data_IF_846695999659
#
_entry.id   IF_846695999659
#
_cell.length_a   1.000
_cell.length_b   1.000
_cell.length_c   1.000
_cell.angle_alpha   90.00
_cell.angle_beta   90.00
_cell.angle_gamma   90.00
#
_symmetry.space_group_name_H-M   'P 1'
#
loop_
_entity.id
_entity.type
_entity.pdbx_description
1 polymer ?
#
# COMPACT_ATOMS: atom_id res chain seq x y z
N UNK A 1 30.10 27.69 -15.80
CA UNK A 1 29.71 27.02 -15.62
C UNK A 1 29.26 25.97 -15.41
N UNK A 2 28.93 25.83 -14.60
CA UNK A 2 28.59 24.91 -14.62
C UNK A 2 27.73 24.30 -14.51
N UNK A 3 27.20 23.69 -15.10
CA UNK A 3 26.60 23.41 -15.74
C UNK A 3 26.45 22.46 -14.78
N UNK A 4 26.43 21.48 -14.84
CA UNK A 4 26.81 20.54 -14.35
C UNK A 4 25.22 20.31 -13.44
N UNK A 5 25.05 20.92 -12.63
CA UNK A 5 23.77 21.01 -11.99
C UNK A 5 22.61 21.01 -12.46
N UNK A 6 22.45 21.32 -13.59
CA UNK A 6 20.98 21.10 -14.28
C UNK A 6 20.82 19.36 -14.70
N UNK A 7 22.03 19.15 -15.48
CA UNK A 7 21.65 18.12 -15.13
C UNK A 7 21.02 17.02 -14.42
N UNK A 8 21.68 16.69 -13.48
CA UNK A 8 21.08 16.17 -12.59
C UNK A 8 19.76 16.22 -11.93
N UNK A 9 19.41 17.38 -11.80
CA UNK A 9 17.94 17.59 -11.75
C UNK A 9 17.08 16.58 -12.84
N UNK A 10 17.38 17.30 -14.08
CA UNK A 10 16.58 16.50 -15.18
C UNK A 10 16.45 14.98 -14.74
N UNK A 11 16.90 14.49 -14.36
CA UNK A 11 17.24 12.88 -14.05
C UNK A 11 15.66 12.54 -12.87
N UNK A 12 15.27 13.89 -12.40
CA UNK A 12 14.33 12.94 -11.16
C UNK A 12 12.72 14.41 -11.58
N UNK A 13 12.90 14.32 -12.72
CA UNK A 13 11.92 15.83 -13.21
C UNK A 13 10.70 15.45 -13.04
N UNK A 14 10.36 13.93 -13.03
CA UNK A 14 8.37 13.43 -12.97
C UNK A 14 8.36 14.04 -11.54
N UNK A 15 7.02 14.17 -11.02
CA UNK A 15 6.12 14.53 -9.99
C UNK A 15 6.18 13.48 -8.98
N UNK A 16 6.59 13.91 -7.77
CA UNK A 16 6.74 13.00 -6.87
C UNK A 16 5.49 13.15 -5.83
N UNK A 17 5.24 12.32 -5.03
CA UNK A 17 3.95 12.15 -3.72
C UNK A 17 4.44 11.24 -2.99
N UNK A 18 4.21 11.74 -1.75
CA UNK A 18 4.22 10.74 -0.61
C UNK A 18 2.98 10.68 -0.26
N UNK A 19 2.59 8.80 -0.34
CA UNK A 19 1.94 8.26 -0.42
C UNK A 19 1.71 7.30 1.23
N UNK A 20 1.26 7.63 2.43
CA UNK A 20 1.76 7.05 3.56
C UNK A 20 0.65 6.38 3.60
N UNK A 21 0.43 5.24 4.56
CA UNK A 21 -0.37 4.24 4.89
C UNK A 21 -1.63 5.38 5.68
N UNK A 22 -2.28 5.35 5.74
CA UNK A 22 -4.13 5.80 6.01
C UNK A 22 -4.77 5.06 6.41
N UNK A 23 -5.03 4.75 7.93
CA UNK A 23 -6.20 4.26 8.08
C UNK A 23 -7.31 4.61 8.42
N UNK A 24 -8.70 5.04 8.54
CA UNK A 24 -9.55 5.16 8.68
C UNK A 24 -10.57 4.25 9.47
N UNK A 25 -10.62 4.13 11.07
CA UNK A 25 -11.94 3.39 11.39
C UNK A 25 -13.01 3.62 11.26
N UNK A 26 -13.25 4.45 11.15
CA UNK A 26 -14.51 4.98 11.50
C UNK A 26 -15.19 4.65 10.15
N UNK A 27 -14.76 4.49 9.04
CA UNK A 27 -15.15 3.89 7.95
C UNK A 27 -14.61 2.95 7.18
N UNK A 28 -14.20 2.17 7.96
CA UNK A 28 -13.52 1.03 7.55
C UNK A 28 -12.60 0.56 6.29
N UNK A 29 -12.12 1.79 6.14
CA UNK A 29 -11.13 1.61 4.76
C UNK A 29 -9.43 2.12 5.52
N UNK A 30 -8.41 1.45 4.29
CA UNK A 30 -7.62 1.73 4.63
C UNK A 30 -6.56 2.05 3.21
N UNK A 31 -5.62 3.05 2.99
CA UNK A 31 -4.91 3.46 1.93
C UNK A 31 -3.39 3.66 2.00
N UNK A 32 -2.44 3.54 1.04
CA UNK A 32 -1.19 3.74 0.85
C UNK A 32 -0.62 3.05 0.02
N UNK A 33 1.07 3.68 -0.33
CA UNK A 33 2.00 2.87 -0.80
C UNK A 33 2.37 1.44 0.15
N UNK A 34 3.16 0.18 -0.46
CA UNK A 34 3.68 -0.73 0.08
C UNK A 34 4.99 -0.32 0.43
N UNK A 35 5.46 0.67 -0.75
CA UNK A 35 6.83 0.72 -0.44
C UNK A 35 6.90 2.10 0.21
N UNK A 36 6.02 2.68 0.70
CA UNK A 36 6.04 4.24 1.38
C UNK A 36 5.66 3.50 2.82
N UNK A 37 5.33 2.54 3.09
CA UNK A 37 5.07 1.72 4.22
C UNK A 37 6.01 1.21 4.63
N UNK A 38 7.03 0.36 3.77
CA UNK A 38 8.26 -0.27 4.15
C UNK A 38 9.33 0.84 4.51
N UNK A 39 8.82 1.93 4.34
CA UNK A 39 10.04 3.07 3.84
C UNK A 39 10.27 3.88 5.17
N UNK A 40 8.91 3.99 6.19
CA UNK A 40 9.14 4.49 7.26
C UNK A 40 9.89 4.32 8.37
N UNK A 41 10.64 5.76 9.05
CA UNK A 41 11.79 5.63 9.89
C UNK A 41 11.13 4.49 11.31
N UNK A 42 10.00 4.65 11.59
CA UNK A 42 9.68 3.47 12.45
C UNK A 42 9.95 2.38 11.86
N UNK A 43 9.96 1.29 13.13
CA UNK A 43 10.05 0.09 13.08
C UNK A 43 8.55 -1.21 13.16
N UNK A 44 7.35 -0.45 13.47
CA UNK A 44 5.98 -0.46 13.55
C UNK A 44 4.96 -0.76 12.22
N UNK A 45 5.05 -0.04 11.50
CA UNK A 45 4.25 -0.09 10.45
C UNK A 45 4.25 -0.59 9.55
N UNK A 46 3.33 -1.73 9.14
CA UNK A 46 3.57 -2.56 8.01
C UNK A 46 2.21 -2.47 7.18
N UNK A 47 1.95 -3.24 6.13
CA UNK A 47 0.96 -3.18 5.16
C UNK A 47 1.07 -4.48 4.42
N UNK A 48 0.61 -5.93 4.16
CA UNK A 48 0.33 -6.87 3.72
C UNK A 48 -0.58 -7.36 2.88
N UNK A 49 -0.78 -7.98 2.20
CA UNK A 49 -1.85 -8.74 1.46
C UNK A 49 -1.14 -10.20 0.94
N UNK A 50 -1.79 -11.08 1.19
CA UNK A 50 -1.41 -12.44 0.63
C UNK A 50 -2.56 -13.31 0.15
N UNK A 51 -2.13 -14.73 -0.65
CA UNK A 51 -3.41 -15.45 -0.88
C UNK A 51 -2.43 -16.64 -0.95
N UNK A 52 -3.60 -17.35 -0.87
CA UNK A 52 -3.57 -18.79 -0.78
C UNK A 52 -4.51 -19.31 -2.32
N UNK A 53 -5.00 -20.23 -2.72
CA UNK A 53 -5.78 -20.56 -3.96
C UNK A 53 -7.02 -20.51 -3.86
N UNK A 54 -7.63 -20.59 -2.59
CA UNK A 54 -9.04 -20.09 -2.27
C UNK A 54 -9.51 -19.18 -1.41
N UNK A 55 -8.53 -18.71 -0.81
CA UNK A 55 -8.64 -17.31 0.42
C UNK A 55 -7.76 -16.32 0.04
N UNK A 56 -8.06 -14.87 0.67
CA UNK A 56 -7.05 -14.06 0.32
C UNK A 56 -6.80 -12.79 1.79
N UNK A 57 -6.50 -12.10 1.91
CA UNK A 57 -5.85 -11.73 3.32
C UNK A 57 -5.37 -10.10 3.16
N UNK A 58 -5.91 -9.29 3.90
CA UNK A 58 -4.87 -7.99 3.87
C UNK A 58 -4.89 -7.17 5.48
N UNK A 59 -3.59 -7.04 5.65
CA UNK A 59 -3.00 -6.43 7.01
C UNK A 59 -2.44 -5.58 6.92
N UNK A 60 -2.90 -4.43 8.11
CA UNK A 60 -2.07 -3.10 8.42
C UNK A 60 -1.99 -2.85 9.66
N UNK A 61 -0.64 -2.30 9.85
CA UNK A 61 -0.41 -1.67 11.01
C UNK A 61 -0.37 -0.35 10.98
N UNK A 62 -0.36 0.72 11.53
CA UNK A 62 -0.64 2.05 11.83
C UNK A 62 0.77 2.30 12.88
N UNK A 63 1.26 3.76 13.34
CA UNK A 63 2.75 4.42 14.10
C UNK A 63 1.77 3.65 15.52
N UNK A 64 0.82 3.58 15.84
CA UNK A 64 0.39 3.13 17.15
C UNK A 64 0.63 1.73 17.39
N UNK A 65 0.33 0.97 16.42
CA UNK A 65 0.65 -0.65 16.61
C UNK A 65 -1.12 -1.30 16.71
N UNK A 66 -1.18 -0.47 16.20
CA UNK A 66 -2.93 -1.07 15.89
C UNK A 66 -2.81 -2.05 14.81
N UNK A 67 -3.26 -2.90 14.66
CA UNK A 67 -3.55 -3.83 13.55
C UNK A 67 -4.96 -4.12 13.00
N UNK A 68 -5.37 -4.22 11.99
CA UNK A 68 -6.68 -4.45 11.09
C UNK A 68 -6.37 -5.16 10.47
N UNK A 69 -7.12 -6.31 9.70
CA UNK A 69 -6.79 -7.40 8.96
C UNK A 69 -8.08 -7.87 8.10
N UNK A 70 -8.20 -7.90 6.57
CA UNK A 70 -9.72 -8.17 6.67
C UNK A 70 -9.11 -9.72 5.68
N UNK A 71 -10.33 -10.63 5.44
CA UNK A 71 -9.91 -11.48 4.66
C UNK A 71 -11.01 -11.76 3.49
N UNK A 72 -10.71 -12.51 2.09
CA UNK A 72 -12.03 -12.82 1.44
C UNK A 72 -11.75 -14.13 0.66
N UNK A 73 -12.89 -14.55 0.50
CA UNK A 73 -12.96 -15.66 -0.82
C UNK A 73 -13.17 -15.80 -2.15
N UNK A 74 -13.59 -14.53 -2.09
CA UNK A 74 -14.07 -13.74 -3.16
C UNK A 74 -13.36 -14.09 -4.50
N UNK A 75 -12.85 -14.44 -5.56
CA UNK A 75 -11.98 -14.97 -6.69
C UNK A 75 -12.09 -13.49 -7.21
N UNK A 76 -12.49 -12.73 -7.79
CA UNK A 76 -12.20 -10.81 -7.79
C UNK A 76 -11.24 -10.55 -7.07
N UNK A 77 -11.53 -10.23 -5.89
CA UNK A 77 -10.45 -9.59 -5.18
C UNK A 77 -9.45 -10.61 -4.60
N UNK A 78 -9.38 -11.60 -4.70
CA UNK A 78 -8.32 -12.65 -4.95
C UNK A 78 -7.26 -12.61 -6.26
N UNK A 79 -8.25 -11.89 -7.39
CA UNK A 79 -7.49 -11.48 -8.28
C UNK A 79 -6.50 -10.33 -8.55
N UNK A 80 -6.99 -9.06 -7.55
CA UNK A 80 -6.27 -8.05 -7.38
C UNK A 80 -5.56 -8.61 -6.62
N UNK A 81 -5.38 -8.66 -5.38
CA UNK A 81 -4.71 -9.28 -4.23
C UNK A 81 -3.40 -9.78 -4.89
N UNK A 82 -3.12 -11.13 -5.76
CA UNK A 82 -2.42 -11.43 -6.40
C UNK A 82 -1.57 -10.53 -7.47
N UNK A 83 -1.96 -9.40 -7.76
CA UNK A 83 -1.74 -8.44 -8.89
C UNK A 83 -0.40 -7.77 -8.25
N UNK A 84 -0.67 -7.39 -6.99
CA UNK A 84 0.30 -6.42 -6.23
C UNK A 84 1.90 -6.78 -6.61
N UNK A 85 2.50 -6.12 -6.54
CA UNK A 85 4.05 -5.32 -6.28
C UNK A 85 4.73 -5.09 -4.69
N UNK A 86 5.89 -5.06 -4.67
CA UNK A 86 6.06 -4.58 -3.79
C UNK A 86 6.25 -2.86 -3.49
N UNK A 87 5.93 -2.27 -4.74
CA UNK A 87 5.96 -1.53 -5.06
C UNK A 87 4.45 -0.69 -5.51
N UNK A 88 3.72 -1.38 -5.69
CA UNK A 88 1.99 -1.16 -5.77
C UNK A 88 1.16 -0.27 -4.55
N UNK A 89 0.75 0.41 -4.90
CA UNK A 89 -0.27 1.83 -3.97
C UNK A 89 -1.60 0.74 -3.83
N UNK A 90 -2.12 0.75 -3.07
CA UNK A 90 -3.91 -0.01 -2.50
C UNK A 90 -4.34 0.69 -1.72
N UNK A 91 -5.65 -0.26 -1.79
CA UNK A 91 -6.64 0.70 -1.21
C UNK A 91 -7.75 -0.75 -0.61
N UNK A 92 -7.99 -1.05 0.17
CA UNK A 92 -8.86 -1.57 1.23
C UNK A 92 -9.64 -1.18 1.38
N UNK A 93 -11.14 -1.71 1.93
CA UNK A 93 -12.10 -1.65 3.12
C UNK A 93 -12.81 -2.97 3.29
N UNK A 94 -13.13 -2.97 4.07
CA UNK A 94 -13.85 -4.07 5.25
C UNK A 94 -15.03 -3.98 5.85
N UNK A 95 -15.80 -5.17 6.14
CA UNK A 95 -16.77 -4.93 6.93
C UNK A 95 -16.30 -5.44 8.11
N UNK A 96 -16.88 -4.15 9.48
CA UNK A 96 -16.63 -4.28 10.65
C UNK A 96 -17.47 -5.34 11.36
N UNK A 97 -18.36 -6.24 10.63
CA UNK A 97 -18.85 -7.21 11.66
C UNK A 97 -18.04 -8.39 11.10
N UNK A 98 -18.09 -9.01 9.84
CA UNK A 98 -17.61 -10.00 9.52
C UNK A 98 -15.59 -9.91 9.77
N UNK A 99 -15.16 -8.93 9.55
CA UNK A 99 -13.53 -8.87 8.62
C UNK A 99 -13.49 -9.14 7.46
N UNK A 100 -14.41 -9.44 6.23
CA UNK A 100 -14.59 -9.39 5.28
C UNK A 100 -13.98 -8.26 4.26
N UNK A 101 -12.97 -8.57 3.69
CA UNK A 101 -12.76 -7.63 2.68
C UNK A 101 -13.70 -7.49 1.49
N UNK A 102 -14.44 -6.03 1.22
CA UNK A 102 -15.12 -5.82 0.74
C UNK A 102 -15.07 -5.06 -0.92
N UNK A 103 -13.46 -4.33 -0.59
CA UNK A 103 -13.02 -3.96 -1.85
C UNK A 103 -11.58 -4.19 -1.52
N UNK A 104 -10.81 -4.06 -2.98
CA UNK A 104 -9.54 -4.29 -2.54
C UNK A 104 -9.01 -4.05 -4.18
N UNK A 105 -8.22 -2.79 -4.24
CA UNK A 105 -8.08 -1.75 -5.56
C UNK A 105 -6.10 -2.04 -5.06
N UNK A 106 -5.51 -2.27 -6.57
CA UNK A 106 -4.09 -2.12 -6.39
C UNK A 106 -3.76 -1.41 -7.78
N UNK A 107 -2.79 -0.67 -8.04
CA UNK A 107 -2.21 0.37 -8.74
C UNK A 107 -0.93 0.61 -8.60
N UNK A 108 -0.37 0.92 -9.92
CA UNK A 108 1.05 1.35 -10.01
C UNK A 108 0.65 3.20 -10.36
N UNK A 109 2.06 4.13 -9.71
CA UNK A 109 2.33 5.26 -10.18
C UNK A 109 3.74 5.33 -10.50
N UNK A 110 4.07 6.13 -10.99
CA UNK A 110 5.16 6.80 -11.33
C UNK A 110 5.74 8.05 -10.10
N UNK A 111 4.54 8.71 -9.75
CA UNK A 111 4.55 9.55 -8.43
C UNK A 111 5.24 8.72 -6.89
N UNK A 112 4.69 7.51 -6.96
CA UNK A 112 4.89 6.71 -5.76
C UNK A 112 6.47 6.15 -5.20
N UNK A 113 6.97 6.29 -4.15
CA UNK A 113 8.25 6.09 -4.00
C UNK A 113 8.94 4.29 -4.46
N UNK A 114 9.67 4.21 -4.68
CA UNK A 114 10.33 2.70 -4.71
C UNK A 114 10.70 2.38 -3.26
N UNK A 115 10.85 1.04 -3.12
CA UNK A 115 11.33 0.14 -1.83
C UNK A 115 12.89 0.17 -1.42
N UNK A 116 12.94 0.67 -0.49
CA UNK A 116 14.54 0.91 -0.33
C UNK A 116 14.64 -0.53 0.16
N UNK A 117 15.80 -0.80 0.54
CA UNK A 117 16.19 -2.41 0.71
C UNK A 117 16.07 -2.09 2.60
#
# INVERSE_FOLDING_TARGET
>A
MTVVLGTTSAVFAGLKSYIPLSINYASHFANGGLAETHNTADSVQYAECGSNPTTGFCTVRDAANVVTSCFTTDPALLTVIRSMSPDSLFSIRWDPTTNECTYVLSYASSRAAQRTP
#
